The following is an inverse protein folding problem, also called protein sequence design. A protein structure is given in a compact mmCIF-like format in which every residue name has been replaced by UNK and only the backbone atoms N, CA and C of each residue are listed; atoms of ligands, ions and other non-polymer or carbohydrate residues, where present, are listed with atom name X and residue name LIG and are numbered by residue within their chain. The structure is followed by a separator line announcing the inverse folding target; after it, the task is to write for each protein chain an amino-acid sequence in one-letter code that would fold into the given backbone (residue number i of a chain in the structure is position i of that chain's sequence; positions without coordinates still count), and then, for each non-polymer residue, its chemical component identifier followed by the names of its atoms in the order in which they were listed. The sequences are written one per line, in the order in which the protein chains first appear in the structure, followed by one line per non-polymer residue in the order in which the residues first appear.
data_IF_354593055153
#
_entry.id   IF_354593055153
#
_cell.length_a   1.000
_cell.length_b   1.000
_cell.length_c   1.000
_cell.angle_alpha   90.00
_cell.angle_beta   90.00
_cell.angle_gamma   90.00
#
_symmetry.space_group_name_H-M   'P 1'
#
loop_
_entity.id
_entity.type
_entity.pdbx_description
1 polymer ?
#
# COMPACT_ATOMS: atom_id res chain seq x y z
N UNK A 1 32.85 21.92 31.19
CA UNK A 1 32.06 21.19 30.68
C UNK A 1 32.45 19.53 30.99
N UNK A 2 31.40 18.63 31.12
CA UNK A 2 31.72 17.08 31.55
C UNK A 2 32.05 16.27 29.94
N UNK A 3 33.32 15.68 29.88
CA UNK A 3 33.16 14.89 28.75
C UNK A 3 32.02 14.36 28.10
N UNK A 4 31.88 14.67 26.35
CA UNK A 4 31.03 13.35 26.01
C UNK A 4 31.07 12.31 25.58
N UNK A 5 32.05 11.57 26.09
CA UNK A 5 32.50 10.25 25.79
C UNK A 5 32.36 9.67 27.37
N UNK A 6 32.00 7.96 27.06
CA UNK A 6 30.78 7.39 28.37
C UNK A 6 31.77 6.29 28.09
N UNK A 7 32.15 5.80 29.32
CA UNK A 7 32.63 3.98 29.40
C UNK A 7 32.30 3.27 29.16
N UNK A 8 32.74 2.43 28.07
CA UNK A 8 31.78 0.60 28.14
C UNK A 8 33.15 -0.45 27.48
N UNK A 9 32.20 -1.62 27.99
CA UNK A 9 32.94 -2.15 27.51
C UNK A 9 32.09 -2.70 25.76
N UNK A 10 32.65 -3.03 25.02
CA UNK A 10 32.34 -3.46 23.76
C UNK A 10 32.83 -4.89 23.04
N UNK A 11 31.52 -5.96 22.68
CA UNK A 11 31.80 -6.78 21.67
C UNK A 11 31.29 -6.98 20.65
N UNK A 12 32.24 -7.27 19.39
CA UNK A 12 31.94 -7.66 18.78
C UNK A 12 31.08 -8.49 18.53
N UNK A 13 29.91 -7.91 17.35
CA UNK A 13 29.17 -8.92 16.83
C UNK A 13 28.17 -9.06 15.55
N UNK A 14 29.23 -8.42 14.52
CA UNK A 14 29.34 -8.50 12.98
C UNK A 14 28.69 -9.83 12.76
N UNK A 15 28.39 -10.25 11.54
CA UNK A 15 27.76 -11.06 10.94
C UNK A 15 27.08 -11.81 11.86
N UNK A 16 27.63 -13.45 11.60
CA UNK A 16 27.23 -14.42 12.14
C UNK A 16 27.06 -14.55 13.59
N UNK A 17 28.00 -13.83 14.30
CA UNK A 17 27.94 -13.66 15.71
C UNK A 17 27.06 -13.07 16.26
N UNK A 18 26.60 -12.19 15.68
CA UNK A 18 25.29 -11.35 15.93
C UNK A 18 23.64 -12.17 16.89
N UNK A 19 23.69 -13.21 16.45
CA UNK A 19 22.17 -14.09 17.03
C UNK A 19 23.10 -14.94 18.63
N UNK A 20 24.39 -15.26 18.34
CA UNK A 20 25.10 -15.86 19.49
C UNK A 20 25.27 -14.69 20.58
N UNK A 21 25.15 -13.40 20.52
CA UNK A 21 25.77 -12.70 21.07
C UNK A 21 24.31 -11.59 21.54
N UNK A 22 22.92 -11.94 21.13
CA UNK A 22 21.81 -11.34 21.35
C UNK A 22 20.90 -12.06 22.01
N UNK A 23 20.81 -13.29 21.76
CA UNK A 23 19.87 -14.27 21.96
C UNK A 23 20.10 -14.14 23.78
N UNK A 24 21.39 -14.61 24.04
CA UNK A 24 21.40 -14.77 25.84
C UNK A 24 20.76 -13.57 26.11
N UNK A 25 21.42 -12.32 25.49
CA UNK A 25 20.87 -11.11 26.21
C UNK A 25 19.79 -11.11 26.44
N UNK A 26 18.46 -11.65 25.46
CA UNK A 26 17.20 -11.51 25.81
C UNK A 26 16.76 -12.22 26.39
N UNK A 27 17.22 -13.82 26.53
CA UNK A 27 16.84 -15.16 27.51
C UNK A 27 17.33 -14.51 28.91
N UNK A 28 18.05 -13.66 29.35
CA UNK A 28 18.21 -13.33 30.38
C UNK A 28 17.93 -12.33 31.17
N UNK A 29 17.09 -11.19 29.99
CA UNK A 29 16.74 -10.12 30.90
C UNK A 29 15.39 -10.24 31.77
N UNK A 30 15.99 -9.20 32.89
CA UNK A 30 15.12 -8.98 33.75
C UNK A 30 14.14 -8.06 34.27
N UNK A 31 14.80 -6.92 33.51
CA UNK A 31 13.36 -5.65 33.74
C UNK A 31 13.38 -5.02 32.19
N UNK A 32 13.77 -5.01 31.26
CA UNK A 32 13.31 -4.50 29.81
C UNK A 32 14.30 -4.82 28.84
N UNK A 33 13.40 -4.98 27.80
CA UNK A 33 14.10 -4.94 26.31
C UNK A 33 13.18 -3.91 25.38
N UNK A 34 14.22 -3.25 25.05
CA UNK A 34 13.27 -2.31 24.18
C UNK A 34 13.96 -2.40 22.55
N UNK A 35 13.43 -2.22 22.13
CA UNK A 35 13.69 -2.75 20.50
C UNK A 35 13.50 -1.42 19.83
N UNK A 36 14.42 -0.88 18.57
CA UNK A 36 14.13 0.14 17.84
C UNK A 36 14.30 -0.43 16.18
N UNK A 37 13.30 -1.18 15.79
CA UNK A 37 13.89 -1.79 14.07
C UNK A 37 13.13 -1.22 13.24
N UNK A 38 13.98 -0.83 11.89
CA UNK A 38 13.61 -0.75 10.59
C UNK A 38 12.73 -1.87 10.04
N UNK A 39 13.11 -2.70 9.84
CA UNK A 39 12.83 -3.85 9.23
C UNK A 39 12.84 -5.13 10.23
N UNK A 40 11.34 -5.90 10.59
CA UNK A 40 11.65 -7.25 11.13
C UNK A 40 10.74 -8.21 9.66
N UNK A 41 11.21 -9.10 9.10
CA UNK A 41 10.54 -9.87 8.44
C UNK A 41 10.69 -11.45 9.34
N UNK A 42 9.65 -12.05 9.79
CA UNK A 42 9.58 -13.67 10.36
C UNK A 42 9.02 -14.27 9.05
N UNK A 43 9.29 -15.70 9.54
CA UNK A 43 8.86 -16.78 8.42
C UNK A 43 7.49 -17.08 9.11
N UNK A 44 5.94 -17.29 8.47
CA UNK A 44 5.02 -17.59 9.03
C UNK A 44 4.58 -19.29 8.19
N UNK A 45 5.74 -20.13 8.42
CA UNK A 45 5.67 -21.52 8.06
C UNK A 45 6.25 -22.80 9.07
N UNK A 46 6.20 -21.51 10.62
CA UNK A 46 6.96 -22.05 12.32
C UNK A 46 8.11 -22.74 11.44
N UNK A 47 8.88 -22.64 11.05
CA UNK A 47 10.41 -23.37 11.07
C UNK A 47 10.83 -23.02 12.52
N UNK A 48 11.12 -23.80 13.51
CA UNK A 48 12.05 -23.60 14.67
C UNK A 48 13.46 -23.40 14.46
N UNK A 49 14.10 -23.52 13.23
CA UNK A 49 15.42 -22.76 13.06
C UNK A 49 15.67 -21.54 12.36
N UNK A 50 13.77 -20.86 11.91
CA UNK A 50 14.22 -19.71 11.44
C UNK A 50 14.87 -18.41 12.39
N UNK A 51 15.58 -17.75 12.18
CA UNK A 51 17.00 -16.85 12.79
C UNK A 51 15.93 -15.61 13.29
N UNK A 52 15.42 -15.07 12.81
CA UNK A 52 13.84 -13.96 12.95
C UNK A 52 13.03 -14.40 14.67
N UNK A 53 12.91 -15.59 13.84
CA UNK A 53 11.79 -16.30 14.44
C UNK A 53 12.17 -17.30 15.99
N UNK A 54 13.30 -17.32 16.29
CA UNK A 54 13.91 -17.05 17.13
C UNK A 54 14.26 -16.18 18.07
N UNK A 55 15.04 -14.89 17.63
CA UNK A 55 14.20 -13.84 18.24
C UNK A 55 13.45 -13.53 18.88
N UNK A 56 12.37 -13.36 18.14
CA UNK A 56 10.62 -12.99 18.57
C UNK A 56 9.85 -13.94 19.28
N UNK A 57 10.74 -15.25 19.24
CA UNK A 57 10.26 -16.03 20.36
C UNK A 57 11.03 -16.04 22.30
N UNK A 58 12.44 -15.46 21.58
CA UNK A 58 13.12 -14.97 22.45
C UNK A 58 12.35 -13.92 23.72
N UNK A 59 11.73 -12.80 22.93
CA UNK A 59 10.94 -11.53 23.10
C UNK A 59 9.57 -12.32 23.88
N UNK A 60 8.85 -13.02 23.49
CA UNK A 60 7.54 -13.93 23.96
C UNK A 60 7.92 -14.50 25.30
N UNK A 61 9.00 -15.24 25.62
CA UNK A 61 9.70 -15.95 26.94
C UNK A 61 10.14 -15.09 27.63
N UNK A 62 10.57 -13.68 27.21
CA UNK A 62 10.56 -12.19 27.98
C UNK A 62 9.64 -12.25 28.59
N UNK A 63 8.55 -12.28 27.88
CA UNK A 63 7.20 -11.60 28.04
C UNK A 63 6.53 -12.49 29.61
N UNK A 64 6.67 -13.61 29.34
CA UNK A 64 6.38 -15.01 30.62
C UNK A 64 7.14 -14.67 31.71
N UNK A 65 8.11 -13.85 31.44
CA UNK A 65 9.22 -13.72 32.65
C UNK A 65 8.87 -12.19 33.59
N UNK A 66 7.57 -11.64 33.20
CA UNK A 66 6.96 -10.30 32.97
C UNK A 66 7.91 -9.04 33.22
N UNK A 67 8.96 -9.52 31.73
CA UNK A 67 10.21 -8.57 31.63
C UNK A 67 9.44 -7.55 30.49
N UNK A 68 9.74 -6.26 30.64
CA UNK A 68 8.75 -4.93 29.76
C UNK A 68 9.35 -5.47 28.39
N UNK A 69 8.75 -5.49 27.37
CA UNK A 69 8.73 -5.61 25.75
C UNK A 69 8.43 -4.17 25.23
N UNK A 70 9.19 -3.80 24.68
CA UNK A 70 8.50 -2.37 24.07
C UNK A 70 9.38 -2.23 22.99
N UNK A 71 8.32 -2.52 21.21
CA UNK A 71 8.93 -2.36 20.25
C UNK A 71 9.07 -1.48 19.14
N UNK A 72 9.66 -0.09 18.60
CA UNK A 72 9.77 0.95 18.04
C UNK A 72 10.23 0.21 16.20
N UNK A 73 8.85 0.20 15.96
CA UNK A 73 8.65 -0.26 14.49
C UNK A 73 8.22 0.91 13.52
N UNK A 74 9.55 0.67 12.16
CA UNK A 74 9.04 1.46 10.83
C UNK A 74 7.47 1.39 10.36
N UNK A 75 6.33 1.91 10.18
CA UNK A 75 5.64 1.82 9.36
C UNK A 75 5.19 3.32 8.54
N UNK A 76 4.11 2.66 7.47
CA UNK A 76 3.66 3.63 6.34
C UNK A 76 2.59 4.21 6.79
N UNK A 77 1.79 3.71 7.47
CA UNK A 77 0.80 4.06 8.30
C UNK A 77 0.18 4.46 9.73
N UNK A 78 -0.80 5.40 9.94
CA UNK A 78 -0.96 5.95 11.72
C UNK A 78 -1.53 4.06 12.70
N UNK A 79 -2.21 3.43 11.91
CA UNK A 79 -2.67 2.44 12.75
C UNK A 79 -1.68 1.62 12.05
N UNK A 80 -1.71 0.19 13.74
CA UNK A 80 -0.56 -1.17 13.58
C UNK A 80 -1.95 -1.75 12.68
N UNK A 81 -1.65 -1.95 11.54
CA UNK A 81 -1.70 -3.41 10.25
C UNK A 81 -0.99 -4.36 10.34
N UNK A 82 -1.04 -5.77 10.83
CA UNK A 82 -0.40 -7.08 11.36
C UNK A 82 0.80 -7.10 9.82
N UNK A 83 -0.23 -6.85 8.42
CA UNK A 83 0.03 -6.90 7.18
C UNK A 83 1.75 -5.63 6.75
N UNK A 84 1.60 -4.70 7.49
CA UNK A 84 1.96 -3.29 7.41
C UNK A 84 3.70 -3.36 8.25
N UNK A 85 3.97 -3.78 9.44
CA UNK A 85 4.56 -4.00 10.32
C UNK A 85 5.82 -5.04 10.05
N UNK A 86 5.83 -6.10 9.64
CA UNK A 86 6.27 -6.89 8.56
C UNK A 86 5.96 -8.21 9.90
N UNK A 87 5.54 -7.95 11.19
CA UNK A 87 5.72 -9.15 12.07
C UNK A 87 4.45 -10.66 11.70
N UNK A 88 4.09 -10.79 10.61
CA UNK A 88 3.33 -11.60 9.67
C UNK A 88 2.47 -11.93 11.11
N UNK A 89 2.46 -13.28 11.49
CA UNK A 89 1.78 -14.07 12.34
C UNK A 89 2.08 -13.61 13.67
N UNK A 90 3.35 -13.42 14.04
CA UNK A 90 3.98 -13.27 15.47
C UNK A 90 2.96 -11.27 16.09
N UNK A 91 2.51 -10.77 15.10
CA UNK A 91 2.17 -9.60 15.28
C UNK A 91 0.84 -9.82 16.74
N UNK A 92 -0.13 -10.91 16.59
CA UNK A 92 -1.16 -10.65 17.69
C UNK A 92 -0.57 -11.43 18.55
N UNK A 93 0.30 -12.52 19.06
CA UNK A 93 0.68 -13.12 19.76
C UNK A 93 1.99 -12.76 20.77
N UNK A 94 2.58 -11.28 20.16
CA UNK A 94 3.23 -9.90 20.56
C UNK A 94 2.17 -8.96 21.26
N UNK A 95 1.39 -8.75 20.80
CA UNK A 95 0.06 -7.57 21.51
C UNK A 95 -0.37 -8.38 22.72
N UNK A 96 -0.93 -9.53 22.43
CA UNK A 96 -1.57 -10.34 23.35
C UNK A 96 -0.72 -10.56 24.84
N UNK A 97 0.61 -11.21 23.98
CA UNK A 97 1.80 -11.40 25.54
C UNK A 97 2.21 -9.86 26.57
N UNK A 98 1.43 -8.78 25.80
CA UNK A 98 1.12 -7.11 26.60
C UNK A 98 3.11 -6.93 25.89
N UNK A 99 3.32 -7.02 24.45
CA UNK A 99 4.13 -6.19 23.85
C UNK A 99 3.77 -4.90 23.41
N UNK A 100 3.89 -3.79 24.07
CA UNK A 100 4.05 -2.78 23.73
C UNK A 100 4.41 -2.44 22.26
N UNK A 101 3.55 -2.28 21.12
CA UNK A 101 4.33 -2.33 19.95
C UNK A 101 3.71 -0.73 19.40
N UNK A 102 4.85 0.09 19.23
CA UNK A 102 4.68 0.99 18.79
C UNK A 102 5.34 1.71 17.34
N UNK A 103 4.32 1.61 16.21
CA UNK A 103 5.11 2.21 14.82
C UNK A 103 4.94 3.53 14.42
N UNK A 104 5.82 3.95 14.29
CA UNK A 104 6.34 5.74 13.90
C UNK A 104 5.88 6.29 12.67
N UNK A 105 5.38 7.05 12.44
CA UNK A 105 4.59 7.52 11.16
C UNK A 105 5.88 7.93 10.36
N UNK A 106 5.50 8.22 9.15
CA UNK A 106 6.57 8.19 8.05
C UNK A 106 7.48 9.65 7.76
N UNK A 107 6.83 10.77 8.67
CA UNK A 107 7.38 11.95 8.55
C UNK A 107 8.96 12.12 8.07
N UNK A 108 9.97 10.89 9.41
CA UNK A 108 11.12 10.62 9.05
C UNK A 108 11.08 9.15 8.74
N UNK A 109 11.94 8.55 8.37
CA UNK A 109 11.83 7.28 8.21
C UNK A 109 12.60 6.64 9.78
N UNK A 110 12.41 5.46 10.31
CA UNK A 110 12.96 5.11 11.25
C UNK A 110 14.07 3.99 10.85
N UNK A 111 15.35 3.85 11.08
CA UNK A 111 16.33 3.66 10.18
C UNK A 111 17.26 2.78 11.28
N UNK A 112 16.70 2.64 12.67
CA UNK A 112 17.22 2.43 13.50
C UNK A 112 17.36 0.39 13.27
N UNK A 113 18.45 0.07 14.10
CA UNK A 113 18.75 -1.58 14.23
C UNK A 113 19.27 -1.60 15.81
N UNK A 114 18.74 -1.11 16.56
CA UNK A 114 18.92 -1.06 17.90
C UNK A 114 18.21 -1.85 18.94
N UNK A 115 18.69 -2.26 19.75
CA UNK A 115 18.46 -3.16 21.26
C UNK A 115 18.72 -2.34 22.53
N UNK A 116 17.76 -2.04 23.30
CA UNK A 116 18.74 -1.74 24.57
C UNK A 116 18.02 -3.07 25.84
N UNK A 117 18.67 -3.44 26.25
CA UNK A 117 18.50 -4.53 27.70
C UNK A 117 18.73 -3.75 28.58
N UNK A 118 17.86 -4.21 29.78
CA UNK A 118 17.72 -3.74 30.87
C UNK A 118 18.41 -2.59 31.64
N UNK A 119 18.18 -1.57 30.86
CA UNK A 119 19.22 -0.20 30.19
C UNK A 119 20.70 0.04 30.75
N UNK A 120 21.01 -1.32 30.04
CA UNK A 120 22.54 -2.06 30.49
C UNK A 120 23.28 -2.11 28.81
N UNK A 121 22.67 -3.24 28.19
CA UNK A 121 23.43 -3.25 26.96
C UNK A 121 22.71 -2.88 26.09
N UNK A 122 23.32 -2.09 25.14
CA UNK A 122 22.90 -1.68 23.88
C UNK A 122 23.83 -2.89 22.53
N UNK A 123 23.03 -3.28 21.90
CA UNK A 123 23.27 -4.06 20.58
C UNK A 123 22.77 -2.87 19.49
N UNK A 124 23.64 -2.49 18.80
CA UNK A 124 23.89 -1.17 17.69
C UNK A 124 24.40 -1.55 16.47
N UNK A 125 24.06 -1.65 15.42
CA UNK A 125 24.65 -1.92 14.06
C UNK A 125 23.97 -1.59 12.68
N UNK A 126 24.24 -2.60 11.81
CA UNK A 126 23.46 -2.04 10.53
C UNK A 126 22.16 -3.16 10.33
N UNK A 127 22.60 -4.34 11.30
CA UNK A 127 21.52 -5.97 11.02
C UNK A 127 20.08 -5.82 11.36
N UNK A 128 19.52 -5.78 10.50
CA UNK A 128 17.77 -5.52 10.41
C UNK A 128 17.75 -7.31 10.97
N UNK A 129 16.41 -7.55 11.00
CA UNK A 129 15.82 -8.93 11.62
C UNK A 129 15.16 -9.36 10.07
N UNK A 130 15.96 -9.81 9.17
CA UNK A 130 15.63 -10.75 8.21
C UNK A 130 16.42 -11.83 8.15
N UNK A 131 16.58 -12.73 7.21
CA UNK A 131 17.17 -13.69 6.84
C UNK A 131 18.49 -13.28 5.94
N UNK A 132 18.45 -12.60 5.03
CA UNK A 132 19.44 -11.91 4.33
C UNK A 132 20.48 -11.10 5.57
N UNK A 133 20.10 -10.18 6.40
CA UNK A 133 20.84 -9.80 6.80
C UNK A 133 21.59 -10.85 8.13
N UNK A 134 21.02 -11.53 8.78
CA UNK A 134 21.53 -12.50 9.68
C UNK A 134 22.49 -13.68 8.96
N UNK A 135 22.11 -14.02 7.79
CA UNK A 135 22.43 -15.37 7.26
C UNK A 135 23.41 -14.63 5.87
N UNK A 136 23.76 -13.84 4.87
CA UNK A 136 23.99 -14.02 4.58
C UNK A 136 24.97 -12.37 4.03
N UNK A 137 24.31 -11.25 4.20
CA UNK A 137 24.84 -10.04 4.08
C UNK A 137 26.09 -10.05 4.98
N UNK A 138 26.80 -9.18 4.71
CA UNK A 138 28.12 -8.48 5.38
C UNK A 138 27.16 -7.27 6.26
N UNK A 139 27.36 -7.58 7.72
CA UNK A 139 26.47 -6.86 8.65
C UNK A 139 27.32 -6.23 9.92
N UNK A 140 27.56 -5.44 10.13
CA UNK A 140 28.12 -4.38 11.17
C UNK A 140 27.93 -4.26 12.86
N UNK A 141 27.91 -4.98 13.74
CA UNK A 141 27.23 -4.84 15.24
C UNK A 141 28.02 -5.07 16.12
N UNK A 142 27.67 -4.59 17.40
CA UNK A 142 28.51 -4.41 18.48
C UNK A 142 27.70 -4.38 19.70
N UNK A 143 27.74 -5.30 20.79
CA UNK A 143 27.38 -5.38 22.02
C UNK A 143 27.59 -4.54 23.16
N UNK A 144 27.40 -3.09 23.25
CA UNK A 144 28.12 -2.25 24.18
C UNK A 144 26.99 -2.52 25.66
N UNK A 145 28.25 -2.95 26.65
CA UNK A 145 27.79 -2.83 28.08
C UNK A 145 28.23 -1.35 28.90
N UNK A 146 27.36 -0.29 28.81
CA UNK A 146 27.09 0.90 29.21
C UNK A 146 25.67 1.54 29.67
N UNK A 147 25.52 1.40 31.12
CA UNK A 147 24.29 1.97 31.58
C UNK A 147 24.21 3.49 30.94
N UNK A 148 25.22 4.13 31.22
CA UNK A 148 24.99 5.89 30.66
C UNK A 148 24.86 5.57 29.00
N UNK A 149 25.16 4.84 28.09
CA UNK A 149 24.61 5.03 27.03
C UNK A 149 23.74 4.36 26.93
N UNK A 150 22.97 3.43 27.09
CA UNK A 150 21.96 2.89 27.49
C UNK A 150 20.32 3.49 27.56
N UNK A 151 21.14 4.50 29.24
CA UNK A 151 20.32 5.82 29.17
C UNK A 151 20.06 6.46 27.96
N UNK A 152 20.94 7.02 27.50
CA UNK A 152 20.95 8.07 26.29
C UNK A 152 20.28 7.55 25.32
N UNK A 153 19.94 6.38 24.85
CA UNK A 153 19.60 5.51 23.56
C UNK A 153 17.87 5.39 24.18
N UNK A 154 17.71 5.12 25.38
CA UNK A 154 16.55 4.70 25.84
C UNK A 154 15.56 6.47 25.97
N UNK A 155 16.57 7.37 26.21
CA UNK A 155 15.84 8.58 26.44
C UNK A 155 15.59 9.27 24.94
N UNK A 156 16.33 8.81 23.86
CA UNK A 156 15.99 9.16 22.40
C UNK A 156 14.89 8.65 21.92
N UNK A 157 14.99 7.23 22.51
CA UNK A 157 13.98 6.45 22.11
C UNK A 157 12.10 6.76 22.44
N UNK A 158 12.34 7.29 23.45
CA UNK A 158 11.03 8.01 24.23
C UNK A 158 10.81 9.24 23.86
N UNK A 159 11.64 9.86 23.14
CA UNK A 159 11.14 10.90 22.28
C UNK A 159 10.77 10.88 20.47
N UNK A 160 10.74 9.56 20.39
CA UNK A 160 10.06 9.40 19.37
C UNK A 160 8.91 9.12 19.24
N UNK A 161 8.41 8.81 20.58
CA UNK A 161 7.00 8.82 20.94
C UNK A 161 5.97 9.90 21.38
N UNK A 162 6.87 11.12 21.72
CA UNK A 162 6.83 12.27 21.66
C UNK A 162 6.08 12.71 20.24
N UNK A 163 5.44 13.38 20.13
CA UNK A 163 4.84 14.47 18.60
C UNK A 163 5.98 15.07 17.93
N UNK A 164 6.95 14.18 17.35
CA UNK A 164 8.19 14.92 16.52
C UNK A 164 7.20 16.29 16.32
N UNK A 165 8.22 17.48 17.20
CA UNK A 165 7.75 18.80 16.82
C UNK A 165 7.08 19.51 15.29
N UNK A 166 5.73 19.60 15.52
CA UNK A 166 4.41 19.69 14.63
C UNK A 166 5.32 20.81 13.53
N UNK A 167 5.84 20.00 13.08
CA UNK A 167 6.47 21.03 11.32
C UNK A 167 5.34 21.43 11.11
N UNK A 168 5.22 23.35 11.48
CA UNK A 168 4.73 23.90 10.78
C UNK A 168 3.55 23.35 9.10
N UNK A 169 2.43 22.93 9.43
CA UNK A 169 1.69 21.99 8.51
C UNK A 169 1.95 22.82 7.44
N UNK A 170 2.44 22.40 6.20
CA UNK A 170 2.85 22.59 4.57
C UNK A 170 1.04 23.20 4.80
N UNK A 171 1.14 24.77 4.64
CA UNK A 171 -0.29 25.28 4.47
C UNK A 171 -1.38 24.12 3.74
N UNK A 172 -2.30 23.57 4.48
CA UNK A 172 -3.08 22.76 4.32
C UNK A 172 -3.86 23.97 2.93
N UNK A 173 -3.75 22.92 1.93
CA UNK A 173 -5.02 23.11 0.91
C UNK A 173 -5.80 23.77 1.28
N UNK A 174 -7.01 24.64 0.61
CA UNK A 174 -7.88 24.91 1.48
C UNK A 174 -8.36 23.78 2.14
N UNK A 175 -9.80 23.70 2.48
CA UNK A 175 -10.53 22.75 3.05
C UNK A 175 -11.87 22.32 2.26
N UNK A 176 -11.63 22.17 0.93
CA UNK A 176 -12.12 21.66 -0.22
C UNK A 176 -11.21 20.67 -0.86
N UNK A 177 -11.78 19.25 -1.19
CA UNK A 177 -11.25 18.10 -1.66
C UNK A 177 -11.13 19.02 -2.59
N UNK A 178 -9.81 18.34 -3.82
CA UNK A 178 -9.73 18.88 -4.96
C UNK A 178 -10.92 18.03 -5.79
N UNK A 179 -12.09 18.78 -6.69
CA UNK A 179 -13.11 18.36 -7.00
C UNK A 179 -12.46 17.97 -8.39
N UNK A 180 -13.21 16.93 -8.51
CA UNK A 180 -13.30 16.28 -9.96
C UNK A 180 -13.26 17.17 -11.21
N UNK A 181 -12.74 17.49 -12.00
CA UNK A 181 -12.72 18.76 -13.19
C UNK A 181 -14.11 17.97 -13.52
N UNK A 182 -15.24 19.08 -14.49
CA UNK A 182 -16.14 18.48 -14.93
C UNK A 182 -15.81 17.74 -16.34
N UNK A 183 -16.59 17.04 -16.94
CA UNK A 183 -16.46 16.16 -18.13
C UNK A 183 -16.61 16.64 -19.36
N UNK A 184 -15.62 16.75 -20.15
CA UNK A 184 -15.69 17.72 -21.28
C UNK A 184 -16.99 16.71 -22.38
N UNK A 185 -18.08 17.25 -23.12
CA UNK A 185 -19.01 16.90 -24.21
C UNK A 185 -18.20 15.38 -24.50
N UNK A 186 -17.29 16.08 -25.09
CA UNK A 186 -16.97 14.49 -25.37
C UNK A 186 -15.07 13.91 -25.34
N UNK A 187 -15.20 13.32 -24.98
CA UNK A 187 -13.36 12.47 -24.47
C UNK A 187 -12.84 11.29 -25.78
N UNK A 188 -11.84 11.54 -26.31
CA UNK A 188 -11.12 10.55 -26.85
C UNK A 188 -10.59 9.46 -26.54
N UNK A 189 -11.22 8.32 -27.07
CA UNK A 189 -10.80 6.87 -26.40
C UNK A 189 -10.49 6.39 -27.29
N UNK A 190 -9.36 5.73 -27.29
CA UNK A 190 -8.50 4.51 -28.05
C UNK A 190 -9.18 3.42 -28.15
N UNK A 191 -9.60 2.65 -30.00
CA UNK A 191 -10.40 1.78 -30.15
C UNK A 191 -9.50 0.20 -29.02
N UNK A 192 -8.08 0.57 -29.54
CA UNK A 192 -7.61 -0.41 -28.96
C UNK A 192 -7.75 -0.94 -27.55
N UNK A 193 -8.69 -0.04 -26.40
CA UNK A 193 -9.11 -0.33 -25.04
C UNK A 193 -10.30 -1.44 -25.23
N UNK A 194 -11.04 -1.60 -26.26
CA UNK A 194 -11.70 -2.54 -26.52
C UNK A 194 -11.23 -4.11 -26.80
N UNK A 195 -9.92 -4.87 -26.42
CA UNK A 195 -9.56 -5.88 -26.47
C UNK A 195 -9.53 -6.22 -25.67
N UNK A 196 -9.70 -8.32 -25.99
CA UNK A 196 -10.20 -8.85 -24.49
C UNK A 196 -9.48 -8.73 -22.77
N UNK A 197 -7.97 -8.30 -23.27
CA UNK A 197 -7.07 -7.93 -22.07
C UNK A 197 -7.47 -6.61 -21.37
N UNK A 198 -8.36 -5.52 -21.59
CA UNK A 198 -8.17 -4.06 -21.30
C UNK A 198 -9.64 -4.10 -20.64
N UNK A 199 -10.39 -3.22 -21.65
CA UNK A 199 -11.60 -2.74 -20.95
C UNK A 199 -12.42 -3.93 -20.52
N UNK A 200 -12.46 -4.70 -21.84
CA UNK A 200 -13.72 -6.20 -21.53
C UNK A 200 -13.28 -6.80 -20.22
N UNK A 201 -11.91 -6.45 -19.46
CA UNK A 201 -11.49 -7.71 -18.49
C UNK A 201 -12.22 -7.24 -17.50
N UNK A 202 -12.97 -5.83 -17.52
CA UNK A 202 -13.05 -4.85 -16.16
C UNK A 202 -15.10 -5.38 -15.89
N UNK A 203 -15.28 -5.49 -16.85
CA UNK A 203 -16.56 -5.86 -16.83
C UNK A 203 -17.12 -6.72 -16.17
N UNK A 204 -16.10 -7.45 -15.33
CA UNK A 204 -16.96 -8.61 -14.38
C UNK A 204 -17.69 -7.50 -12.95
N UNK A 205 -18.65 -8.24 -12.73
CA UNK A 205 -19.73 -7.79 -11.45
C UNK A 205 -18.31 -7.50 -9.97
N UNK A 206 -17.41 -8.50 -9.68
CA UNK A 206 -16.43 -8.16 -9.04
C UNK A 206 -15.25 -7.41 -9.30
N UNK A 207 -15.01 -6.83 -10.26
CA UNK A 207 -14.20 -5.35 -10.80
C UNK A 207 -15.23 -4.33 -11.62
N UNK A 208 -16.35 -3.86 -10.91
CA UNK A 208 -16.57 -3.07 -11.20
C UNK A 208 -16.42 -1.35 -10.82
N UNK A 209 -15.64 -1.41 -9.75
CA UNK A 209 -15.46 -0.28 -9.04
C UNK A 209 -13.64 0.02 -10.06
N UNK A 210 -13.00 -0.94 -10.35
CA UNK A 210 -12.30 -0.52 -11.70
C UNK A 210 -12.36 -0.85 -12.47
N UNK A 211 -13.65 -0.88 -13.33
CA UNK A 211 -14.08 -0.34 -14.57
C UNK A 211 -14.39 1.22 -14.31
N UNK A 212 -15.28 1.29 -13.62
CA UNK A 212 -16.02 2.75 -13.17
C UNK A 212 -14.26 4.01 -12.93
N UNK A 213 -13.27 3.27 -12.13
CA UNK A 213 -12.42 4.21 -11.64
C UNK A 213 -11.64 4.49 -12.72
N UNK A 214 -11.39 3.71 -14.00
CA UNK A 214 -10.43 3.91 -15.51
C UNK A 214 -11.38 4.82 -15.97
N UNK A 215 -12.81 4.88 -16.00
CA UNK A 215 -13.59 5.76 -16.83
C UNK A 215 -13.75 7.38 -16.27
N UNK A 216 -13.62 7.39 -15.12
CA UNK A 216 -13.47 7.83 -14.47
C UNK A 216 -12.40 9.14 -14.84
N UNK A 217 -10.95 8.34 -14.51
CA UNK A 217 -9.58 8.74 -14.55
C UNK A 217 -9.25 9.19 -16.64
N UNK A 218 -10.17 8.66 -17.32
CA UNK A 218 -10.27 8.72 -18.52
C UNK A 218 -10.92 9.88 -19.11
N UNK A 219 -12.05 10.61 -18.50
CA UNK A 219 -12.56 12.02 -18.18
C UNK A 219 -11.72 12.79 -17.37
N UNK A 220 -11.44 12.87 -17.00
CA UNK A 220 -10.06 13.70 -16.22
C UNK A 220 -9.06 13.76 -16.95
N UNK A 221 -8.56 13.00 -17.87
CA UNK A 221 -7.65 13.28 -18.60
C UNK A 221 -7.69 13.91 -19.78
N UNK A 222 -9.29 14.38 -20.22
CA UNK A 222 -10.23 15.04 -21.22
C UNK A 222 -10.04 16.18 -20.93
N UNK A 223 -10.22 16.16 -19.48
CA UNK A 223 -10.50 18.08 -19.02
C UNK A 223 -8.93 18.41 -18.57
N UNK A 224 -8.17 17.87 -18.07
CA UNK A 224 -6.99 17.96 -17.92
C UNK A 224 -6.13 18.48 -18.83
N UNK A 225 -4.90 19.79 -19.26
CA UNK A 225 -4.20 20.15 -20.10
C UNK A 225 -2.73 19.24 -20.26
N UNK A 226 -2.83 18.05 -19.25
CA UNK A 226 -0.84 17.50 -18.72
C UNK A 226 -1.18 15.93 -19.29
N UNK A 227 0.21 15.34 -19.60
CA UNK A 227 -0.15 14.04 -19.15
C UNK A 227 -0.19 13.67 -18.29
N UNK A 228 -0.20 13.79 -17.12
CA UNK A 228 -0.04 13.38 -15.47
C UNK A 228 -1.38 13.96 -14.76
N UNK A 229 -2.02 13.25 -14.30
CA UNK A 229 -3.55 13.81 -13.40
C UNK A 229 -3.18 13.69 -12.33
N UNK A 230 -2.92 14.64 -11.53
CA UNK A 230 -2.87 15.29 -9.96
C UNK A 230 -4.24 14.64 -9.24
N UNK A 231 -4.49 13.75 -8.65
CA UNK A 231 -5.73 13.24 -8.37
C UNK A 231 -5.66 13.12 -6.45
N UNK A 232 -6.84 13.81 -5.89
CA UNK A 232 -6.79 13.44 -4.66
C UNK A 232 -7.36 12.32 -4.09
N UNK A 233 -7.25 11.54 -3.40
CA UNK A 233 -7.51 10.52 -2.83
C UNK A 233 -8.67 9.95 -2.42
N UNK A 234 -9.50 10.92 -1.30
CA UNK A 234 -10.52 11.13 -1.02
C UNK A 234 -12.02 11.28 -1.95
N UNK A 235 -11.60 12.41 -2.76
CA UNK A 235 -12.34 12.69 -4.18
C UNK A 235 -12.48 11.24 -4.76
N UNK A 236 -11.38 10.79 -4.85
CA UNK A 236 -11.42 9.39 -6.10
C UNK A 236 -12.53 8.19 -5.15
N UNK A 237 -12.45 8.42 -3.70
CA UNK A 237 -13.22 7.52 -3.12
C UNK A 237 -14.34 7.86 -2.85
N UNK A 238 -14.51 8.71 -2.85
CA UNK A 238 -16.58 9.34 -2.78
C UNK A 238 -17.19 8.83 -4.01
N UNK A 239 -16.30 9.18 -5.36
CA UNK A 239 -16.59 9.04 -6.30
C UNK A 239 -17.13 7.67 -6.91
N UNK A 240 -16.34 6.55 -6.05
CA UNK A 240 -16.68 5.34 -6.48
C UNK A 240 -17.30 4.71 -5.54
N UNK A 241 -17.97 5.09 -4.72
CA UNK A 241 -18.81 4.61 -3.55
C UNK A 241 -18.66 4.18 -2.69
N UNK A 242 -17.32 4.34 -1.98
CA UNK A 242 -16.92 3.85 -1.13
C UNK A 242 -17.49 4.05 0.50
N UNK A 243 -17.56 3.35 1.38
CA UNK A 243 -19.01 3.47 2.13
C UNK A 243 -18.19 4.86 3.12
N UNK A 244 -19.60 5.88 3.60
CA UNK A 244 -18.69 7.04 3.82
C UNK A 244 -18.49 7.46 5.26
N UNK A 245 -18.71 5.93 5.93
CA UNK A 245 -18.32 5.89 7.33
C UNK A 245 -17.05 5.10 7.55
N UNK A 246 -16.28 4.92 6.45
CA UNK A 246 -15.04 4.71 5.78
C UNK A 246 -13.78 5.52 6.78
N UNK A 247 -12.82 5.55 7.22
CA UNK A 247 -12.04 6.72 8.02
C UNK A 247 -10.97 7.13 6.57
N UNK A 248 -10.61 8.02 6.61
CA UNK A 248 -10.11 8.72 5.45
C UNK A 248 -8.48 7.66 5.10
N UNK A 249 -8.41 7.17 6.00
CA UNK A 249 -6.50 5.70 5.82
C UNK A 249 -7.51 4.72 5.41
N UNK A 250 -8.62 4.21 5.27
CA UNK A 250 -9.40 2.88 4.73
C UNK A 250 -9.23 3.34 3.49
N UNK A 251 -10.24 4.75 3.10
CA UNK A 251 -10.85 4.93 1.81
C UNK A 251 -9.59 5.09 1.20
N UNK A 252 -8.90 5.73 1.20
CA UNK A 252 -7.25 6.18 0.50
C UNK A 252 -6.52 4.81 0.21
N UNK A 253 -6.77 4.14 1.15
CA UNK A 253 -5.72 2.58 0.81
C UNK A 253 -6.98 1.48 -0.12
N UNK A 254 -7.60 1.73 -0.29
CA UNK A 254 -9.22 0.79 -1.52
C UNK A 254 -8.72 1.54 -2.74
N UNK A 255 -8.16 3.27 -2.57
CA UNK A 255 -8.26 3.52 -3.91
C UNK A 255 -7.11 3.17 -4.00
N UNK A 256 -5.84 3.32 -3.67
CA UNK A 256 -4.39 3.20 -4.00
C UNK A 256 -4.81 1.51 -4.52
N UNK A 257 -5.32 0.77 -3.82
CA UNK A 257 -4.84 -0.93 -3.81
C UNK A 257 -5.76 -0.85 -5.30
N UNK A 258 -6.76 -0.15 -5.77
CA UNK A 258 -7.36 0.15 -7.25
C UNK A 258 -6.82 0.27 -8.27
N UNK A 259 -5.59 1.51 -8.15
CA UNK A 259 -4.97 1.79 -9.17
C UNK A 259 -3.45 1.08 -9.45
N UNK A 260 -2.97 0.65 -8.01
CA UNK A 260 -2.01 -0.26 -8.15
C UNK A 260 -2.59 -1.52 -8.98
N UNK A 261 -3.97 -1.97 -8.79
CA UNK A 261 -4.37 -3.25 -9.79
C UNK A 261 -4.37 -2.83 -11.39
N UNK A 262 -5.57 -1.28 -11.62
CA UNK A 262 -4.92 -0.92 -13.16
C UNK A 262 -3.68 -1.20 -13.19
N UNK A 263 -2.53 -0.41 -12.88
CA UNK A 263 -1.55 -0.79 -13.26
C UNK A 263 -1.04 -1.76 -13.60
N UNK A 264 -0.49 -3.03 -12.54
CA UNK A 264 0.27 -4.02 -12.34
C UNK A 264 -0.75 -5.06 -13.04
N UNK A 265 -1.89 -5.22 -13.32
CA UNK A 265 -2.55 -6.49 -13.69
C UNK A 265 -3.49 -6.03 -15.15
N UNK A 266 -3.25 -5.22 -15.67
CA UNK A 266 -4.33 -4.83 -16.84
C UNK A 266 -3.46 -3.37 -17.34
N UNK A 267 -2.45 -2.84 -16.77
CA UNK A 267 -1.34 -2.20 -17.87
C UNK A 267 -2.01 -1.25 -18.45
N UNK A 268 -3.20 -0.40 -17.71
CA UNK A 268 -3.87 0.68 -18.22
C UNK A 268 -3.84 1.92 -17.88
N UNK A 269 -2.31 1.92 -17.17
CA UNK A 269 -1.68 3.65 -16.63
C UNK A 269 -0.60 3.05 -15.37
N UNK A 270 -0.20 4.08 -15.38
CA UNK A 270 1.01 4.39 -14.57
C UNK A 270 0.65 5.42 -13.43
N UNK A 271 0.84 4.81 -12.22
CA UNK A 271 0.71 5.83 -10.75
C UNK A 271 2.05 5.92 -10.02
N UNK A 272 2.12 6.62 -9.57
CA UNK A 272 3.52 7.29 -8.65
C UNK A 272 2.02 7.86 -7.15
N UNK A 273 2.99 7.48 -6.19
CA UNK A 273 2.37 7.88 -4.34
C UNK A 273 3.73 9.41 -4.32
N UNK A 274 4.05 10.32 -4.33
CA UNK A 274 4.40 10.95 -3.71
C UNK A 274 4.48 11.01 -2.48
N UNK A 275 5.53 11.55 -1.33
CA UNK A 275 5.11 11.37 0.14
C UNK A 275 4.18 12.03 0.30
N UNK A 276 3.03 12.27 0.72
CA UNK A 276 1.97 12.98 1.53
C UNK A 276 1.87 13.82 0.76
N UNK A 277 1.40 13.86 -0.50
CA UNK A 277 0.97 14.96 -1.73
C UNK A 277 -0.15 13.48 -2.84
N UNK A 278 -0.65 14.05 -3.66
CA UNK A 278 -1.78 13.52 -4.12
C UNK A 278 -1.22 12.48 -5.16
N UNK A 279 -1.92 11.48 -5.97
CA UNK A 279 -1.33 10.38 -6.58
C UNK A 279 -1.48 11.34 -8.17
N UNK A 280 0.09 11.00 -8.58
CA UNK A 280 -0.08 11.44 -10.16
C UNK A 280 0.04 9.75 -11.16
N UNK A 281 -1.15 9.69 -11.68
CA UNK A 281 -1.62 9.02 -12.53
C UNK A 281 -1.17 9.82 -14.21
N UNK A 282 -0.79 8.68 -14.58
CA UNK A 282 -0.62 8.93 -16.36
C UNK A 282 -1.51 8.04 -16.83
N UNK A 283 -2.21 7.46 -18.11
CA UNK A 283 -3.00 6.62 -18.58
C UNK A 283 -1.97 6.28 -19.89
N UNK A 284 -2.01 4.89 -19.86
CA UNK A 284 -1.45 4.45 -20.85
C UNK A 284 -1.93 4.76 -22.22
N UNK A 285 -0.38 5.16 -22.94
CA UNK A 285 -0.88 5.49 -24.65
C UNK A 285 -1.34 4.43 -25.81
N UNK A 286 -1.89 4.68 -25.76
CA UNK A 286 -2.27 3.12 -27.37
C UNK A 286 -1.94 4.03 -28.44
N UNK A 287 -1.09 3.63 -29.51
CA UNK A 287 -1.18 3.45 -30.81
C UNK A 287 -2.70 3.39 -31.59
N UNK A 288 -2.58 4.33 -32.71
CA UNK A 288 -4.45 3.61 -33.42
C UNK A 288 -5.34 4.51 -33.49
N UNK A 289 -6.55 4.26 -33.69
CA UNK A 289 -7.68 5.07 -33.63
C UNK A 289 -7.86 5.73 -32.32
N UNK A 290 -8.68 6.84 -32.52
CA UNK A 290 -9.72 6.69 -31.02
C UNK A 290 -11.34 6.90 -31.75
N UNK A 291 -12.19 7.14 -30.85
CA UNK A 291 -13.21 7.53 -31.17
C UNK A 291 -13.46 8.75 -30.41
N UNK A 292 -14.54 9.64 -30.60
CA UNK A 292 -15.36 10.46 -29.70
C UNK A 292 -16.35 10.12 -28.74
N UNK A 293 -16.54 9.69 -27.26
CA UNK A 293 -17.17 9.21 -26.21
C UNK A 293 -17.62 10.20 -25.68
N UNK A 294 -19.49 9.98 -26.17
CA UNK A 294 -19.90 11.14 -24.94
C UNK A 294 -19.60 11.21 -23.67
N UNK A 295 -19.52 12.50 -23.63
CA UNK A 295 -18.73 12.57 -22.11
C UNK A 295 -19.76 12.19 -20.10
N UNK A 296 -21.08 12.41 -21.13
CA UNK A 296 -22.02 11.63 -20.32
C UNK A 296 -22.35 10.28 -19.83
N UNK A 297 -21.32 9.44 -20.71
CA UNK A 297 -21.16 7.84 -20.59
C UNK A 297 -20.42 7.65 -19.70
N UNK A 298 -19.54 8.63 -18.90
CA UNK A 298 -18.71 8.21 -18.18
C UNK A 298 -18.47 9.26 -16.61
N UNK A 299 -20.07 9.86 -17.07
CA UNK A 299 -20.12 10.87 -15.76
C UNK A 299 -20.17 9.98 -14.31
N UNK A 300 -19.56 10.35 -13.32
CA UNK A 300 -19.76 9.68 -12.12
C UNK A 300 -20.93 9.44 -11.76
N UNK A 301 -22.07 10.14 -11.64
CA UNK A 301 -23.77 10.25 -11.59
C UNK A 301 -24.43 9.26 -12.33
N UNK A 302 -23.75 9.11 -13.50
CA UNK A 302 -24.34 7.70 -14.71
C UNK A 302 -23.65 6.45 -14.18
N UNK A 303 -22.51 6.62 -14.10
CA UNK A 303 -21.82 5.72 -13.70
C UNK A 303 -22.40 4.74 -12.03
N UNK A 304 -23.14 5.68 -11.13
CA UNK A 304 -23.72 5.11 -10.10
C UNK A 304 -25.09 4.70 -10.62
N UNK A 305 -25.78 4.72 -11.45
CA UNK A 305 -27.09 4.19 -11.92
C UNK A 305 -26.76 3.17 -13.01
N UNK A 306 -25.44 3.09 -13.31
CA UNK A 306 -24.98 1.67 -14.31
C UNK A 306 -24.30 0.08 -13.68
N UNK A 307 -24.60 -0.79 -14.44
CA UNK A 307 -23.79 -1.62 -14.37
C UNK A 307 -22.51 -1.24 -15.63
N UNK A 308 -21.70 -1.88 -15.31
CA UNK A 308 -20.25 -1.53 -16.08
C UNK A 308 -20.28 -2.85 -17.13
N UNK A 309 -21.15 -3.64 -17.61
CA UNK A 309 -21.74 -4.24 -18.58
C UNK A 309 -22.76 -3.50 -19.59
N UNK A 310 -23.91 -2.81 -18.88
CA UNK A 310 -24.42 -1.68 -19.95
C UNK A 310 -23.76 -0.36 -20.36
N UNK A 311 -22.74 0.29 -19.45
CA UNK A 311 -21.67 1.32 -20.19
C UNK A 311 -20.84 0.60 -20.97
N UNK A 312 -20.31 -0.52 -20.75
CA UNK A 312 -19.64 -0.98 -21.95
C UNK A 312 -20.24 -1.40 -23.12
N UNK A 313 -21.40 -1.75 -22.91
CA UNK A 313 -22.05 -2.17 -23.92
C UNK A 313 -22.77 -0.77 -24.87
N UNK A 314 -22.48 0.02 -24.48
CA UNK A 314 -22.96 1.40 -24.68
C UNK A 314 -21.75 2.00 -25.76
N UNK A 315 -20.76 2.02 -25.08
CA UNK A 315 -19.14 2.20 -25.63
C UNK A 315 -18.90 2.04 -26.86
N UNK A 316 -19.07 0.17 -26.38
CA UNK A 316 -19.02 -0.87 -27.72
C UNK A 316 -19.80 -0.52 -28.63
N UNK A 317 -21.15 0.16 -28.67
CA UNK A 317 -21.94 0.56 -29.40
C UNK A 317 -21.44 1.40 -30.57
N UNK A 318 -20.52 2.58 -29.85
CA UNK A 318 -20.02 3.72 -30.38
C UNK A 318 -19.15 3.44 -31.56
N UNK A 319 -18.14 2.03 -31.28
CA UNK A 319 -16.98 2.02 -31.83
C UNK A 319 -17.44 1.05 -32.89
N UNK A 320 -18.50 0.30 -32.78
CA UNK A 320 -19.70 -0.74 -33.76
C UNK A 320 -19.98 0.04 -34.60
N UNK A 321 -20.22 1.64 -34.55
CA UNK A 321 -21.21 2.60 -35.18
C UNK A 321 -20.28 3.12 -36.20
N UNK A 322 -19.18 3.64 -35.39
CA UNK A 322 -17.75 3.93 -36.97
C UNK A 322 -17.59 3.07 -37.66
N UNK A 323 -17.56 1.75 -37.69
CA UNK A 323 -17.09 0.71 -38.31
C UNK A 323 -18.59 0.35 -39.38
N UNK A 324 -19.78 1.27 -39.22
CA UNK A 324 -20.87 0.88 -39.82
C UNK A 324 -21.80 -0.76 -39.69
N UNK A 325 -21.37 -0.91 -38.93
CA UNK A 325 -22.25 -2.32 -37.93
C UNK A 325 -22.92 -1.79 -36.51
N UNK A 326 -23.83 -2.26 -36.71
CA UNK A 326 -25.15 -2.25 -35.66
C UNK A 326 -24.92 -3.27 -34.51
N UNK A 327 -24.55 -3.02 -33.38
CA UNK A 327 -24.67 -3.45 -32.28
C UNK A 327 -25.38 -4.62 -31.86
N UNK A 328 -27.08 -4.26 -32.38
CA UNK A 328 -27.97 -5.19 -32.34
C UNK A 328 -28.07 -6.44 -33.39
N UNK A 329 -27.55 -6.08 -34.63
CA UNK A 329 -27.64 -6.84 -35.81
C UNK A 329 -26.52 -8.31 -35.41
N UNK A 330 -25.50 -7.55 -34.35
CA UNK A 330 -24.61 -9.19 -33.82
C UNK A 330 -24.92 -9.88 -32.81
N UNK A 331 -24.63 -11.44 -33.28
CA UNK A 331 -24.66 -12.42 -32.14
C UNK A 331 -23.99 -12.00 -30.73
N UNK A 332 -24.48 -13.06 -30.07
CA UNK A 332 -23.38 -12.95 -28.71
C UNK A 332 -22.54 -13.75 -29.07
N UNK A 333 -22.08 -14.52 -29.52
CA UNK A 333 -20.56 -15.38 -30.31
C UNK A 333 -19.99 -14.27 -30.56
N UNK A 334 -20.75 -13.40 -31.74
CA UNK A 334 -19.83 -12.49 -32.40
C UNK A 334 -19.59 -11.46 -31.51
N UNK A 335 -19.91 -10.94 -30.83
CA UNK A 335 -19.81 -10.04 -29.39
C UNK A 335 -18.51 -10.36 -28.59
N UNK A 336 -19.04 -11.65 -28.14
CA UNK A 336 -18.06 -12.33 -27.85
C UNK A 336 -16.67 -12.75 -28.04
N UNK A 337 -15.88 -13.18 -29.13
CA UNK A 337 -15.39 -13.18 -30.73
C UNK A 337 -14.56 -11.84 -30.57
N UNK A 338 -15.50 -10.63 -30.78
CA UNK A 338 -14.97 -8.93 -31.52
C UNK A 338 -14.58 -8.63 -30.03
N UNK A 339 -15.10 -8.61 -28.67
CA UNK A 339 -14.64 -8.02 -27.60
C UNK A 339 -13.82 -8.87 -26.50
N UNK A 340 -14.12 -10.16 -26.69
CA UNK A 340 -13.59 -10.79 -25.23
C UNK A 340 -14.12 -11.37 -24.04
N UNK A 341 -15.68 -10.79 -24.41
CA UNK A 341 -16.72 -10.46 -22.71
C UNK A 341 -17.28 -11.49 -22.71
N UNK A 342 -16.99 -12.63 -21.58
CA UNK A 342 -18.26 -13.71 -21.18
C UNK A 342 -18.87 -14.01 -21.86
N UNK A 343 -20.04 -14.88 -21.60
CA UNK A 343 -21.42 -15.21 -21.93
C UNK A 343 -22.11 -14.83 -21.10
N UNK A 344 -21.73 -15.13 -19.85
CA UNK A 344 -22.91 -14.74 -18.29
C UNK A 344 -22.82 -12.92 -18.51
N UNK A 345 -22.15 -12.44 -19.42
CA UNK A 345 -21.71 -10.80 -19.34
C UNK A 345 -22.72 -9.87 -20.21
N UNK A 346 -22.67 -10.82 -21.24
CA UNK A 346 -24.00 -10.75 -22.51
C UNK A 346 -25.32 -11.02 -22.06
N UNK A 347 -25.61 -11.89 -21.51
CA UNK A 347 -27.50 -12.20 -21.10
C UNK A 347 -28.19 -10.87 -21.23
N UNK A 348 -28.00 -9.53 -20.86
CA UNK A 348 -28.48 -8.82 -20.84
C UNK A 348 -28.85 -8.08 -22.16
N UNK A 349 -28.39 -8.52 -22.88
CA UNK A 349 -28.61 -8.12 -24.64
C UNK A 349 -30.01 -8.85 -24.95
N UNK A 350 -30.79 -8.22 -25.55
CA UNK A 350 -31.86 -8.84 -26.25
C UNK A 350 -31.53 -9.30 -27.12
N UNK A 351 -32.05 -10.56 -27.69
CA UNK A 351 -31.62 -11.47 -28.29
C UNK A 351 -31.91 -10.41 -30.08
N UNK A 352 -31.08 -10.48 -30.67
CA UNK A 352 -30.55 -10.08 -31.98
C UNK A 352 -32.45 -10.34 -32.76
N UNK A 353 -32.62 -9.08 -33.12
CA UNK A 353 -34.20 -8.84 -34.08
C UNK A 353 -33.57 -9.80 -35.79
N UNK A 354 -33.89 -10.74 -35.69
CA UNK A 354 -33.92 -12.05 -36.78
C UNK A 354 -34.89 -11.24 -37.77
N UNK A 355 -34.05 -10.34 -38.46
CA UNK A 355 -34.72 -10.79 -39.88
C UNK A 355 -34.47 -10.88 -40.74
N UNK A 356 -35.65 -11.52 -41.34
CA UNK A 356 -35.98 -12.58 -42.10
C UNK A 356 -35.46 -11.69 -43.54
#
# INVERSE_FOLDING_TARGET
MASPWVPAKVLEASDREYLGAVLPLLDQAQKEIAISLYLIQPDDQANPDHPVNRLLEALLRARQRDVRVRLYLNTKFRVLLKEEVGLGKYFDRLLESGTEVTALLPARRLHDKLIVIDGRYVVEGSTNWSVSALQTNFESASVIDSPQHARKKLERMGQLMLPQVRRKPSPKPPEEDLPLLPVPETVPMPVALFQRDRLPALVRKSSQRFFDLYLILLGQSGAHAGPALELDLETLGRALRLPVEWDRTTIRRQVIKALRKLQDRYHLLQVTFPFGEDAKVTLEHWEGDKIEVPGRLIEVDLLKGQSATDTFLALAEIVLRKEGVDLHSLSRPQLEKRFGVGRRTLTRLPAARSGK
#
